data_IF_784232559706
#
_entry.id   IF_784232559706
#
_cell.length_a   1.000
_cell.length_b   1.000
_cell.length_c   1.000
_cell.angle_alpha   90.00
_cell.angle_beta   90.00
_cell.angle_gamma   90.00
#
_symmetry.space_group_name_H-M   'P 1'
#
loop_
_entity.id
_entity.type
_entity.pdbx_description
1 polymer ?
#
# COMPACT_ATOMS: atom_id res chain seq x y z
N UNK A 1 -5.77 -16.47 -2.27
CA UNK A 1 -4.56 -14.97 -2.66
C UNK A 1 -3.18 -15.94 -2.76
N UNK A 2 -2.98 -17.22 -1.77
CA UNK A 2 -1.91 -17.95 -1.90
C UNK A 2 -2.11 -19.30 -3.02
N UNK A 3 -1.49 -19.48 -3.91
CA UNK A 3 -1.89 -21.11 -4.97
C UNK A 3 -1.57 -22.09 -3.82
N UNK A 4 -2.24 -23.04 -4.40
CA UNK A 4 -1.54 -24.49 -3.97
C UNK A 4 0.09 -24.76 -3.99
N UNK A 5 0.63 -25.35 -3.33
CA UNK A 5 2.18 -25.52 -3.38
C UNK A 5 2.73 -26.52 -4.68
N UNK A 6 2.05 -27.13 -5.14
CA UNK A 6 2.13 -28.05 -6.41
C UNK A 6 2.17 -27.11 -7.57
N UNK A 7 1.16 -26.21 -7.19
CA UNK A 7 1.10 -25.03 -8.49
C UNK A 7 2.10 -24.02 -8.56
N UNK A 8 2.51 -23.71 -7.29
CA UNK A 8 4.03 -22.60 -7.44
C UNK A 8 5.34 -23.36 -7.34
N UNK A 9 5.29 -24.27 -7.59
CA UNK A 9 6.51 -25.33 -8.16
C UNK A 9 6.24 -25.29 -9.40
N UNK A 10 5.14 -25.64 -10.18
CA UNK A 10 4.87 -26.01 -11.60
C UNK A 10 5.58 -24.83 -12.28
N UNK A 11 4.91 -23.14 -11.12
CA UNK A 11 5.08 -22.31 -12.14
C UNK A 11 6.64 -21.55 -12.29
N UNK A 12 7.37 -21.75 -10.75
CA UNK A 12 8.88 -22.19 -10.59
C UNK A 12 9.50 -22.90 -11.47
N UNK A 13 9.00 -24.14 -11.89
CA UNK A 13 9.72 -24.90 -13.63
C UNK A 13 9.24 -24.20 -14.25
N UNK A 14 7.86 -23.61 -14.78
CA UNK A 14 7.82 -23.37 -16.19
C UNK A 14 8.42 -21.93 -16.40
N UNK A 15 8.99 -20.65 -15.22
CA UNK A 15 9.64 -20.15 -15.21
C UNK A 15 11.52 -20.17 -15.41
N UNK A 16 11.57 -21.13 -14.84
CA UNK A 16 13.35 -21.56 -14.48
C UNK A 16 13.12 -22.50 -16.44
N UNK A 17 12.49 -22.86 -17.02
CA UNK A 17 12.87 -23.33 -18.16
C UNK A 17 12.99 -22.15 -19.43
N UNK A 18 12.47 -20.99 -18.94
CA UNK A 18 13.27 -19.58 -20.09
C UNK A 18 14.31 -19.34 -19.46
N UNK A 19 14.67 -19.26 -18.10
CA UNK A 19 16.07 -18.76 -17.89
C UNK A 19 15.47 -18.64 -15.91
N UNK A 20 16.65 -19.20 -15.24
CA UNK A 20 16.76 -18.78 -14.14
C UNK A 20 16.57 -17.45 -13.18
N UNK A 21 16.41 -16.43 -13.95
CA UNK A 21 15.77 -15.38 -13.41
C UNK A 21 14.15 -14.86 -14.07
N UNK A 22 14.02 -15.83 -14.84
CA UNK A 22 12.36 -15.20 -15.90
C UNK A 22 11.84 -14.52 -14.84
N UNK A 23 10.81 -13.71 -14.97
CA UNK A 23 9.63 -13.60 -14.14
C UNK A 23 8.57 -12.22 -14.96
N UNK A 24 7.54 -13.33 -15.54
CA UNK A 24 6.20 -12.71 -15.99
C UNK A 24 6.25 -11.75 -15.41
N UNK A 25 5.61 -11.05 -14.21
CA UNK A 25 5.33 -10.08 -13.28
C UNK A 25 6.20 -8.36 -13.92
N UNK A 26 7.64 -8.90 -14.75
CA UNK A 26 8.14 -7.82 -15.17
C UNK A 26 7.70 -7.09 -16.48
N UNK A 27 6.53 -8.01 -17.11
CA UNK A 27 5.73 -7.98 -17.92
C UNK A 27 4.66 -7.46 -18.00
N UNK A 28 3.70 -8.12 -16.95
CA UNK A 28 2.55 -7.82 -16.41
C UNK A 28 1.92 -7.60 -15.49
N UNK A 29 2.77 -6.75 -14.57
CA UNK A 29 2.45 -6.22 -13.52
C UNK A 29 3.69 -4.67 -13.50
N UNK A 30 2.95 -3.97 -12.95
CA UNK A 30 3.05 -2.33 -12.97
C UNK A 30 2.55 -1.69 -11.61
N UNK A 31 3.36 -0.75 -11.27
CA UNK A 31 3.02 0.12 -10.24
C UNK A 31 3.29 1.29 -10.88
N UNK A 32 2.47 2.44 -11.03
CA UNK A 32 2.35 3.57 -11.50
C UNK A 32 2.62 4.78 -10.71
N UNK A 33 3.15 6.11 -10.12
CA UNK A 33 3.25 6.84 -9.63
C UNK A 33 3.37 7.94 -10.47
N UNK A 34 2.12 8.57 -11.10
CA UNK A 34 1.95 9.58 -12.07
C UNK A 34 2.31 10.91 -12.07
N UNK A 35 1.98 11.14 -10.33
CA UNK A 35 1.85 12.43 -9.72
C UNK A 35 3.81 12.72 -9.40
N UNK A 36 4.59 11.90 -9.39
CA UNK A 36 5.93 11.85 -9.58
C UNK A 36 7.35 11.33 -10.78
N UNK A 37 5.99 11.02 -11.68
CA UNK A 37 6.51 10.54 -13.19
C UNK A 37 7.57 9.56 -12.73
N UNK A 38 7.06 8.24 -12.20
CA UNK A 38 8.02 6.96 -11.52
C UNK A 38 7.35 5.80 -11.86
N UNK A 39 8.03 4.50 -11.69
CA UNK A 39 7.42 3.16 -11.98
C UNK A 39 8.15 2.54 -11.67
N UNK A 40 7.57 1.20 -11.12
CA UNK A 40 8.49 -0.10 -11.18
C UNK A 40 7.52 -1.39 -11.76
N UNK A 41 7.39 -2.60 -11.84
CA UNK A 41 7.08 -3.25 -12.66
C UNK A 41 6.43 -4.58 -11.09
N UNK A 42 7.03 -4.38 -10.12
CA UNK A 42 5.93 -5.14 -9.16
C UNK A 42 6.42 -4.04 -7.68
N UNK A 43 5.47 -4.46 -6.65
CA UNK A 43 5.63 -4.06 -5.06
C UNK A 43 7.13 -3.91 -4.57
N UNK A 44 7.84 -4.90 -5.62
CA UNK A 44 9.58 -5.03 -4.81
C UNK A 44 10.47 -4.35 -5.09
N UNK A 45 10.66 -3.88 -6.09
CA UNK A 45 11.97 -3.31 -6.72
C UNK A 45 12.03 -1.66 -6.71
N UNK A 46 12.81 -0.79 -6.36
CA UNK A 46 12.92 0.45 -6.11
C UNK A 46 12.36 0.85 -7.74
N UNK A 47 11.52 1.93 -7.04
CA UNK A 47 10.71 2.85 -8.68
C UNK A 47 12.23 3.72 -9.12
N UNK A 48 11.73 3.39 -10.50
CA UNK A 48 12.70 4.71 -11.37
C UNK A 48 11.68 5.58 -11.98
N UNK A 49 12.44 6.72 -12.42
CA UNK A 49 12.14 7.83 -13.15
C UNK A 49 11.76 7.33 -14.67
N UNK A 50 10.79 7.91 -15.03
CA UNK A 50 9.85 7.41 -16.43
C UNK A 50 10.51 9.04 -17.34
N UNK A 51 11.39 7.64 -18.16
CA UNK A 51 12.04 9.29 -19.35
C UNK A 51 10.80 10.01 -20.38
N UNK A 52 10.65 11.14 -20.23
CA UNK A 52 9.73 11.91 -21.13
C UNK A 52 10.62 11.56 -22.55
N UNK A 53 11.49 11.09 -22.82
CA UNK A 53 11.79 10.69 -24.23
C UNK A 53 10.61 9.17 -24.21
N UNK A 54 10.78 8.73 -23.44
CA UNK A 54 9.84 7.19 -23.55
C UNK A 54 8.38 7.48 -24.11
N UNK A 55 8.12 8.26 -23.32
CA UNK A 55 6.30 8.69 -23.41
C UNK A 55 5.69 9.68 -24.78
N UNK A 56 6.92 10.28 -24.88
CA UNK A 56 7.08 10.80 -26.36
C UNK A 56 6.54 10.16 -27.38
N UNK A 57 7.75 8.61 -27.58
CA UNK A 57 7.55 7.91 -28.36
C UNK A 57 6.52 7.02 -28.41
N UNK A 58 5.93 6.86 -27.23
CA UNK A 58 4.73 6.12 -27.20
C UNK A 58 4.01 6.56 -25.93
N UNK A 59 2.69 7.02 -25.65
CA UNK A 59 2.26 6.84 -24.41
C UNK A 59 2.26 5.83 -23.19
N UNK A 60 2.72 4.49 -23.86
CA UNK A 60 2.61 3.04 -22.90
C UNK A 60 4.06 3.53 -22.68
N UNK A 61 5.30 4.08 -22.97
CA UNK A 61 6.85 4.43 -22.01
C UNK A 61 6.47 4.56 -21.17
N UNK A 62 5.11 5.07 -20.08
CA UNK A 62 5.54 5.16 -18.55
C UNK A 62 5.30 3.64 -17.86
N UNK A 63 4.92 2.53 -18.78
CA UNK A 63 5.20 1.23 -18.25
C UNK A 63 6.13 0.53 -19.06
N UNK A 64 6.64 0.97 -20.35
CA UNK A 64 7.02 0.19 -20.99
C UNK A 64 8.64 0.88 -21.17
N UNK A 65 9.04 1.38 -20.56
CA UNK A 65 10.22 2.17 -20.48
C UNK A 65 11.55 1.28 -20.96
N UNK A 66 12.29 2.35 -21.17
CA UNK A 66 14.02 2.04 -21.59
C UNK A 66 14.54 0.98 -20.68
N UNK A 67 14.52 1.20 -19.32
CA UNK A 67 15.19 0.91 -18.23
C UNK A 67 14.20 -0.79 -18.03
N UNK A 68 13.23 -0.67 -18.14
CA UNK A 68 12.07 -1.99 -18.07
C UNK A 68 12.29 -3.19 -18.48
N UNK A 69 12.35 -2.74 -20.81
CA UNK A 69 13.17 -3.49 -21.53
C UNK A 69 14.52 -3.99 -21.25
N UNK A 70 15.03 -3.02 -20.59
CA UNK A 70 16.77 -3.68 -20.65
C UNK A 70 16.47 -4.57 -19.51
N UNK A 71 15.71 -4.32 -18.04
CA UNK A 71 15.72 -5.32 -17.02
C UNK A 71 14.93 -6.79 -17.76
N UNK A 72 14.35 -6.85 -18.82
CA UNK A 72 13.77 -8.24 -19.59
C UNK A 72 14.67 -8.37 -20.27
N UNK A 73 15.32 -7.91 -20.77
CA UNK A 73 16.72 -8.65 -21.56
C UNK A 73 17.51 -9.36 -20.54
N UNK A 74 18.01 -8.57 -19.42
CA UNK A 74 18.38 -9.76 -18.69
C UNK A 74 18.08 -10.77 -18.06
N UNK A 75 16.95 -10.90 -17.54
CA UNK A 75 16.26 -11.69 -17.21
C UNK A 75 15.98 -13.16 -18.53
N UNK A 76 15.96 -12.68 -19.31
CA UNK A 76 15.74 -13.39 -20.80
C UNK A 76 17.23 -13.85 -20.93
N UNK A 77 18.31 -13.59 -20.83
CA UNK A 77 19.46 -13.75 -20.52
C UNK A 77 20.07 -14.78 -19.33
N UNK A 78 19.10 -15.23 -18.46
CA UNK A 78 19.49 -16.02 -16.95
C UNK A 78 20.09 -14.79 -16.04
N UNK A 79 20.29 -13.78 -16.11
CA UNK A 79 20.91 -12.70 -15.50
C UNK A 79 19.81 -12.15 -14.41
N UNK A 80 20.28 -12.01 -13.52
CA UNK A 80 19.05 -11.25 -12.10
C UNK A 80 19.27 -9.67 -12.38
N UNK A 81 18.51 -9.25 -12.00
CA UNK A 81 18.10 -7.57 -12.34
C UNK A 81 18.61 -7.47 -10.91
N UNK A 82 19.44 -6.30 -10.89
CA UNK A 82 19.91 -5.80 -9.02
C UNK A 82 18.40 -5.09 -8.09
N UNK A 83 17.47 -4.86 -8.85
CA UNK A 83 16.35 -4.44 -8.28
C UNK A 83 15.32 -5.44 -7.70
N UNK A 84 15.54 -6.57 -8.27
CA UNK A 84 14.74 -7.60 -7.42
C UNK A 84 15.64 -8.51 -6.00
N UNK A 85 16.45 -7.91 -5.40
CA UNK A 85 16.97 -8.32 -4.78
C UNK A 85 16.29 -9.64 -3.61
N UNK A 86 14.73 -8.88 -3.19
CA UNK A 86 13.64 -9.44 -2.24
C UNK A 86 13.65 -10.76 -2.57
N UNK A 87 13.56 -10.57 -4.03
CA UNK A 87 12.93 -11.95 -4.56
C UNK A 87 14.52 -13.34 -4.66
N UNK A 88 15.97 -12.67 -4.87
CA UNK A 88 16.96 -13.11 -5.08
C UNK A 88 17.62 -13.51 -3.76
N UNK A 89 16.97 -13.19 -2.15
CA UNK A 89 17.56 -13.41 -1.13
C UNK A 89 16.37 -14.51 -0.62
N UNK A 90 15.38 -14.74 -1.03
CA UNK A 90 14.82 -15.64 -0.40
C UNK A 90 14.89 -17.14 -1.46
N UNK A 91 15.48 -16.89 -2.80
CA UNK A 91 15.76 -18.03 -3.32
C UNK A 91 17.18 -18.56 -3.90
N UNK A 92 18.28 -17.45 -2.46
CA UNK A 92 19.31 -17.87 -2.41
C UNK A 92 19.35 -18.72 -0.63
N UNK A 93 18.34 -18.92 0.15
CA UNK A 93 18.47 -19.24 1.17
C UNK A 93 18.83 -20.55 0.89
N UNK A 94 19.36 -21.96 2.20
CA UNK A 94 19.55 -23.06 1.64
C UNK A 94 17.81 -23.57 1.76
N UNK A 95 17.82 -24.94 0.76
CA UNK A 95 17.10 -25.32 0.77
C UNK A 95 15.92 -24.88 -0.27
N UNK A 96 14.49 -25.57 -0.38
CA UNK A 96 13.90 -25.23 -1.59
C UNK A 96 12.79 -24.00 -0.88
N UNK A 97 12.78 -22.86 -1.73
CA UNK A 97 12.23 -21.67 -1.24
C UNK A 97 11.32 -21.53 -2.75
N UNK A 98 10.44 -20.39 -2.32
CA UNK A 98 9.77 -19.73 -3.08
C UNK A 98 9.80 -18.46 -2.84
N UNK A 99 10.48 -17.44 -4.05
CA UNK A 99 10.03 -16.00 -3.92
C UNK A 99 8.46 -15.57 -4.71
N UNK A 100 8.26 -14.39 -4.41
CA UNK A 100 7.27 -13.75 -4.93
C UNK A 100 7.05 -13.72 -6.46
N UNK A 101 8.30 -13.88 -7.40
CA UNK A 101 8.23 -14.14 -8.53
C UNK A 101 7.28 -15.29 -8.92
N UNK A 102 7.86 -16.49 -8.22
CA UNK A 102 6.75 -17.81 -8.43
C UNK A 102 5.33 -17.56 -7.90
N UNK A 103 4.91 -17.18 -7.14
CA UNK A 103 3.50 -17.00 -6.40
C UNK A 103 2.76 -16.13 -7.82
N UNK A 104 3.41 -15.15 -8.15
CA UNK A 104 3.02 -13.79 -9.02
C UNK A 104 2.64 -15.03 -10.52
N UNK A 105 3.54 -15.62 -10.74
CA UNK A 105 3.28 -16.34 -11.94
C UNK A 105 2.34 -16.94 -12.11
N UNK A 106 1.21 -17.97 -10.71
CA UNK A 106 0.83 -18.51 -10.61
C UNK A 106 -0.80 -17.72 -10.68
N UNK A 107 -0.91 -16.25 -10.55
CA UNK A 107 -1.91 -15.79 -10.43
C UNK A 107 -3.09 -15.68 -11.77
N UNK A 108 -3.76 -15.29 -11.88
CA UNK A 108 -5.04 -15.32 -13.11
C UNK A 108 -4.60 -14.52 -14.29
N UNK A 109 -4.34 -13.22 -13.73
CA UNK A 109 -3.41 -12.32 -14.16
C UNK A 109 -2.62 -12.48 -15.45
N UNK A 110 -1.92 -13.65 -14.82
CA UNK A 110 -0.38 -13.73 -15.00
C UNK A 110 -0.06 -15.38 -15.93
N UNK A 111 -0.54 -16.03 -15.20
CA UNK A 111 -0.81 -17.44 -15.78
C UNK A 111 -1.07 -17.31 -17.41
N UNK A 112 -1.94 -17.36 -17.93
CA UNK A 112 -2.54 -17.33 -18.80
C UNK A 112 -2.04 -16.62 -19.89
N UNK A 113 -1.38 -15.53 -19.75
CA UNK A 113 -0.54 -14.91 -20.68
C UNK A 113 1.15 -15.12 -21.03
N UNK A 114 1.79 -16.13 -20.30
CA UNK A 114 3.07 -16.57 -20.18
C UNK A 114 3.48 -16.70 -21.58
N UNK A 115 3.32 -17.44 -22.78
CA UNK A 115 3.53 -17.62 -24.17
C UNK A 115 3.60 -16.60 -24.68
N UNK A 116 2.21 -15.38 -24.73
CA UNK A 116 2.43 -13.79 -25.08
C UNK A 116 3.68 -13.24 -24.70
N UNK A 117 4.04 -13.71 -22.99
CA UNK A 117 5.24 -12.63 -22.84
C UNK A 117 6.61 -13.28 -23.47
N UNK A 118 6.57 -14.09 -23.85
CA UNK A 118 7.90 -15.06 -23.88
C UNK A 118 7.84 -14.69 -26.02
N UNK A 119 6.85 -14.54 -26.88
CA UNK A 119 6.85 -14.47 -28.34
C UNK A 119 6.83 -12.68 -28.27
N UNK A 120 6.64 -12.25 -27.47
CA UNK A 120 6.75 -10.28 -27.19
C UNK A 120 8.23 -10.28 -26.81
N UNK A 121 8.90 -11.09 -26.46
CA UNK A 121 10.41 -10.60 -25.71
C UNK A 121 10.72 -9.33 -25.10
N UNK A 122 11.49 -8.62 -24.84
CA UNK A 122 12.10 -7.81 -24.02
C UNK A 122 12.03 -6.67 -25.09
N UNK A 123 11.77 -6.26 -26.66
CA UNK A 123 11.78 -4.73 -27.19
C UNK A 123 10.43 -4.39 -27.92
N UNK A 124 9.27 -5.95 -27.92
CA UNK A 124 8.15 -5.16 -27.97
C UNK A 124 7.46 -4.71 -26.70
N UNK A 125 6.64 -3.16 -26.77
CA UNK A 125 5.81 -2.57 -25.52
C UNK A 125 4.62 -3.63 -25.60
N UNK A 126 4.04 -3.79 -24.18
CA UNK A 126 3.41 -4.84 -23.37
C UNK A 126 2.63 -4.22 -22.34
N UNK A 127 1.01 -4.32 -22.71
CA UNK A 127 0.09 -4.25 -21.24
C UNK A 127 0.40 -4.75 -20.34
N UNK A 128 0.27 -4.35 -19.06
CA UNK A 128 0.02 -5.24 -17.82
C UNK A 128 -1.18 -5.33 -17.66
N UNK A 129 -1.60 -6.62 -17.34
CA UNK A 129 -2.54 -7.49 -16.33
C UNK A 129 -2.63 -6.64 -14.83
N UNK A 130 -2.33 -6.51 -14.06
CA UNK A 130 -1.75 -5.87 -13.10
C UNK A 130 -1.71 -4.44 -12.92
N UNK A 131 -2.32 -3.18 -12.84
CA UNK A 131 -1.76 -2.18 -12.63
C UNK A 131 -2.49 -1.47 -11.64
N UNK A 132 -1.53 -0.84 -10.98
CA UNK A 132 -1.42 -0.15 -9.89
C UNK A 132 -1.09 1.67 -9.98
N UNK A 133 -1.93 2.37 -9.49
CA UNK A 133 -1.40 3.97 -10.32
C UNK A 133 -1.87 4.92 -9.49
N UNK A 134 -1.28 5.75 -9.24
CA UNK A 134 -1.35 7.01 -8.40
C UNK A 134 -1.25 8.22 -9.11
N UNK A 135 -2.56 8.52 -9.26
CA UNK A 135 -3.00 9.85 -9.85
C UNK A 135 -1.95 10.97 -9.19
N UNK A 136 -2.15 11.48 -7.69
CA UNK A 136 -1.92 12.24 -7.03
C UNK A 136 -1.69 12.29 -5.64
N UNK A 137 -0.61 13.62 -5.35
CA UNK A 137 -0.78 13.17 -4.05
C UNK A 137 -1.87 14.15 -2.83
N UNK A 138 -2.66 14.51 -3.50
CA UNK A 138 -4.10 15.03 -2.98
C UNK A 138 -4.51 14.27 -1.89
N UNK A 139 -4.36 15.21 -0.68
CA UNK A 139 -4.85 14.41 0.50
C UNK A 139 -4.83 15.04 1.51
N UNK A 140 -6.16 14.87 2.05
CA UNK A 140 -6.71 15.20 3.17
C UNK A 140 -6.28 15.17 4.75
N UNK A 141 -5.63 13.93 4.50
CA UNK A 141 -5.03 13.32 6.17
C UNK A 141 -3.31 13.71 6.28
N UNK A 142 -2.52 13.85 7.69
CA UNK A 142 -1.10 13.89 7.93
C UNK A 142 -1.40 13.10 8.75
N UNK A 143 -1.13 11.73 7.94
CA UNK A 143 -0.60 10.50 9.02
C UNK A 143 0.33 10.33 9.74
N UNK A 144 1.41 9.95 10.58
CA UNK A 144 2.03 10.52 11.33
C UNK A 144 3.87 10.02 10.43
N UNK A 145 3.21 8.74 9.90
CA UNK A 145 4.38 8.02 8.96
C UNK A 145 4.73 7.96 7.69
N UNK A 146 3.63 8.89 7.03
CA UNK A 146 3.68 9.55 5.72
C UNK A 146 4.18 10.81 5.41
N UNK A 147 4.04 11.67 4.28
CA UNK A 147 5.24 12.17 3.93
C UNK A 147 4.90 13.27 2.59
N UNK A 148 5.31 14.18 2.68
CA UNK A 148 5.19 15.90 1.51
C UNK A 148 5.08 14.96 0.17
N UNK A 149 5.63 13.75 0.31
CA UNK A 149 5.40 12.75 -1.22
C UNK A 149 4.42 12.54 -1.60
N UNK A 150 3.61 12.31 -0.41
CA UNK A 150 2.37 11.18 -0.66
C UNK A 150 0.91 12.15 -0.30
N UNK A 151 1.23 13.56 0.44
CA UNK A 151 0.10 14.34 1.10
C UNK A 151 0.36 15.56 0.85
N UNK A 152 -0.44 16.33 0.19
CA UNK A 152 -0.52 17.80 -0.29
C UNK A 152 -1.11 18.24 1.14
N UNK A 153 -2.02 17.98 2.22
CA UNK A 153 -1.63 18.63 3.82
C UNK A 153 -0.32 18.44 4.58
N UNK A 154 0.56 17.32 4.36
CA UNK A 154 1.73 17.24 4.76
C UNK A 154 2.56 17.97 4.46
N UNK A 155 2.74 18.31 3.27
CA UNK A 155 3.28 19.36 2.35
C UNK A 155 3.14 20.73 2.67
N UNK A 156 1.96 20.63 2.78
CA UNK A 156 1.49 22.12 3.74
C UNK A 156 1.74 22.48 4.91
N UNK A 157 1.81 21.58 5.92
CA UNK A 157 2.84 21.64 7.17
C UNK A 157 4.17 21.71 7.02
N UNK A 158 4.90 20.81 6.38
CA UNK A 158 6.43 21.66 5.94
C UNK A 158 6.99 22.95 5.48
N UNK A 159 5.87 22.89 4.80
CA UNK A 159 6.11 24.74 3.96
C UNK A 159 5.74 25.83 5.74
N UNK A 160 4.93 25.59 6.29
CA UNK A 160 5.05 26.66 7.26
C UNK A 160 6.00 26.39 8.10
N UNK A 161 6.36 25.52 8.45
CA UNK A 161 6.70 25.03 9.94
C UNK A 161 8.22 24.39 9.77
N UNK A 162 8.19 24.06 8.57
CA UNK A 162 9.72 23.26 8.58
C UNK A 162 9.93 21.99 8.55
N UNK A 163 10.97 21.58 8.22
CA UNK A 163 11.43 20.08 8.39
C UNK A 163 11.27 19.62 10.32
N UNK A 164 11.28 18.56 10.44
CA UNK A 164 11.06 17.79 11.64
C UNK A 164 12.83 17.89 12.20
N UNK A 165 13.15 18.34 13.30
CA UNK A 165 14.79 18.15 13.74
C UNK A 165 14.37 16.86 14.65
N UNK A 166 15.08 15.63 13.86
CA UNK A 166 15.60 14.67 14.41
C UNK A 166 17.56 14.37 14.48
N UNK A 167 18.05 13.32 15.77
CA UNK A 167 19.13 13.00 15.86
C UNK A 167 18.97 12.34 14.65
N UNK A 168 18.28 11.31 14.32
CA UNK A 168 18.58 10.42 12.61
C UNK A 168 18.95 11.16 11.73
N UNK A 169 18.04 11.74 11.51
CA UNK A 169 17.79 12.88 10.32
C UNK A 169 17.80 14.38 10.65
N UNK A 170 18.34 14.98 10.57
CA UNK A 170 19.22 16.29 11.42
C UNK A 170 17.91 17.30 10.50
N UNK A 171 17.17 16.86 9.36
CA UNK A 171 16.50 17.61 8.64
C UNK A 171 15.21 16.77 8.12
N UNK A 172 14.25 16.25 8.76
CA UNK A 172 13.29 15.10 8.52
C UNK A 172 12.55 15.80 7.92
N UNK A 173 11.68 15.23 6.44
CA UNK A 173 10.55 15.84 5.65
C UNK A 173 11.26 16.97 5.17
N UNK A 174 12.55 17.98 4.96
CA UNK A 174 12.94 18.96 4.64
C UNK A 174 12.60 19.05 2.96
N UNK A 175 11.45 20.17 2.82
CA UNK A 175 11.35 19.80 1.03
C UNK A 175 12.74 20.28 0.42
N UNK A 176 13.34 20.76 0.59
CA UNK A 176 14.53 21.28 -0.48
C UNK A 176 15.25 19.69 -0.57
N UNK A 177 15.81 19.08 0.72
CA UNK A 177 15.72 17.76 0.35
C UNK A 177 15.49 16.53 -0.49
N UNK A 178 13.98 16.72 0.12
CA UNK A 178 12.95 15.91 -1.15
C UNK A 178 12.83 15.80 -2.76
N UNK A 179 12.89 17.93 -3.12
CA UNK A 179 12.99 18.29 -4.38
C UNK A 179 14.41 17.89 -4.91
N UNK A 180 15.70 17.66 -4.03
CA UNK A 180 16.97 17.17 -5.03
C UNK A 180 16.56 15.68 -5.42
N UNK A 181 16.09 15.10 -4.35
CA UNK A 181 16.17 13.13 -5.07
C UNK A 181 14.93 13.49 -5.21
N UNK A 182 13.97 14.03 -6.18
CA UNK A 182 13.15 14.59 -6.99
C UNK A 182 11.86 13.04 -6.12
N UNK A 183 11.75 13.87 -5.10
CA UNK A 183 10.35 13.26 -4.71
C UNK A 183 9.40 14.02 -4.45
N UNK A 184 9.66 15.21 -4.73
CA UNK A 184 8.51 16.28 -4.27
C UNK A 184 7.05 15.89 -5.47
N UNK A 185 5.76 15.80 -5.36
CA UNK A 185 5.10 16.24 -6.41
C UNK A 185 5.24 16.90 -7.43
N UNK A 186 4.69 16.52 -8.70
CA UNK A 186 4.58 17.29 -9.67
C UNK A 186 3.31 17.77 -9.53
N UNK A 187 2.96 19.15 -9.92
CA UNK A 187 1.42 19.79 -10.47
C UNK A 187 0.59 18.53 -11.33
N UNK A 188 -0.57 18.62 -10.53
CA UNK A 188 -1.49 18.23 -11.73
C UNK A 188 -1.81 18.55 -12.91
N UNK A 189 -1.78 20.09 -12.83
CA UNK A 189 -1.54 21.15 -13.89
C UNK A 189 -0.64 21.14 -15.11
N UNK A 190 -0.68 20.06 -16.07
CA UNK A 190 0.41 20.19 -17.17
C UNK A 190 1.18 18.78 -16.78
N UNK A 191 0.84 17.37 -15.88
CA UNK A 191 1.55 16.91 -15.52
C UNK A 191 1.64 16.05 -17.34
N UNK A 192 2.64 15.64 -17.40
CA UNK A 192 2.90 14.77 -19.02
C UNK A 192 2.43 13.19 -18.81
N UNK A 193 2.70 12.54 -17.53
CA UNK A 193 2.42 11.88 -16.92
C UNK A 193 0.76 11.02 -16.97
N UNK A 194 0.14 12.30 -16.46
CA UNK A 194 -1.58 12.13 -16.63
C UNK A 194 -1.55 12.16 -17.64
N UNK A 195 -1.30 13.03 -18.57
CA UNK A 195 -1.35 13.38 -20.39
C UNK A 195 -1.37 11.44 -20.77
N UNK A 196 -0.19 11.60 -20.97
CA UNK A 196 0.09 10.23 -21.22
C UNK A 196 -0.36 8.57 -20.87
N UNK A 197 -0.96 8.89 -19.91
CA UNK A 197 -1.68 7.73 -19.16
C UNK A 197 -3.04 7.91 -20.10
N UNK A 198 -3.82 9.18 -19.99
CA UNK A 198 -5.12 8.72 -20.90
C UNK A 198 -4.62 8.71 -22.40
N UNK A 199 -3.58 8.76 -22.74
CA UNK A 199 -3.84 8.61 -24.08
C UNK A 199 -3.52 7.38 -24.44
N UNK A 200 -3.26 6.48 -23.45
CA UNK A 200 -2.55 4.75 -23.74
C UNK A 200 -4.42 3.98 -22.69
N UNK A 201 -4.77 5.33 -22.05
CA UNK A 201 -5.67 4.55 -21.58
C UNK A 201 -7.22 3.51 -22.54
N UNK A 202 -7.19 4.20 -23.82
CA UNK A 202 -7.88 2.84 -24.66
C UNK A 202 -7.05 1.57 -25.26
N UNK A 203 -5.88 1.73 -25.31
CA UNK A 203 -5.34 0.81 -25.91
C UNK A 203 -4.95 -0.27 -24.46
N UNK A 204 -4.33 -0.01 -23.18
CA UNK A 204 -4.66 -0.79 -22.10
C UNK A 204 -5.81 -1.44 -21.67
N UNK A 205 -7.04 -0.50 -21.28
CA UNK A 205 -8.06 -0.89 -20.73
C UNK A 205 -8.71 -2.28 -20.86
N UNK A 206 -8.47 -2.62 -22.05
CA UNK A 206 -9.13 -3.81 -22.45
C UNK A 206 -8.30 -5.29 -22.07
N UNK A 207 -7.07 -4.98 -21.38
CA UNK A 207 -6.33 -6.03 -21.32
C UNK A 207 -6.22 -6.46 -19.86
N UNK A 208 -6.40 -4.80 -19.36
CA UNK A 208 -6.41 -5.24 -17.88
C UNK A 208 -7.51 -5.92 -17.03
N UNK A 209 -7.06 -6.91 -16.32
CA UNK A 209 -7.69 -8.03 -15.48
C UNK A 209 -7.36 -7.67 -13.79
N UNK A 210 -6.70 -6.27 -13.38
CA UNK A 210 -7.11 -5.72 -12.06
C UNK A 210 -6.42 -4.72 -12.30
N UNK A 211 -7.12 -3.56 -11.91
CA UNK A 211 -6.85 -2.38 -11.61
C UNK A 211 -7.04 -1.50 -10.27
N UNK A 212 -6.12 -1.00 -10.05
CA UNK A 212 -6.12 -0.67 -8.73
C UNK A 212 -5.53 1.13 -8.85
N UNK A 213 -6.42 1.79 -7.38
CA UNK A 213 -6.04 3.12 -7.61
C UNK A 213 -5.71 3.46 -6.02
N UNK A 214 -4.42 4.18 -6.12
CA UNK A 214 -3.66 4.51 -5.16
C UNK A 214 -3.27 5.85 -4.95
N UNK A 215 -2.17 6.66 -4.19
CA UNK A 215 -1.95 7.78 -4.20
C UNK A 215 -1.89 8.67 -2.70
N UNK A 216 -2.64 9.47 -2.88
CA UNK A 216 -2.74 10.71 -1.45
C UNK A 216 -4.33 10.01 -1.11
N UNK A 217 -5.12 10.56 -1.14
CA UNK A 217 -6.48 9.93 -1.30
C UNK A 217 -7.02 10.45 -2.93
N UNK A 218 -7.19 8.91 -3.39
CA UNK A 218 -7.62 8.66 -4.74
C UNK A 218 -9.13 9.23 -5.05
N UNK A 219 -10.06 9.22 -3.66
CA UNK A 219 -11.42 9.83 -4.15
C UNK A 219 -11.38 11.67 -4.12
N UNK A 220 -10.16 12.29 -3.71
CA UNK A 220 -10.53 13.74 -4.18
C UNK A 220 -9.52 13.63 -5.03
N UNK A 221 -9.23 12.88 -6.37
CA UNK A 221 -8.84 13.18 -7.37
C UNK A 221 -10.25 13.03 -8.57
N UNK A 222 -10.18 14.15 -9.60
CA UNK A 222 -10.68 14.01 -10.56
C UNK A 222 -10.57 12.83 -11.64
N UNK A 223 -9.09 12.93 -11.88
CA UNK A 223 -8.74 11.52 -12.79
C UNK A 223 -9.09 10.16 -12.24
N UNK A 224 -9.34 10.21 -10.75
CA UNK A 224 -10.11 8.74 -10.31
C UNK A 224 -11.77 9.17 -10.53
N UNK A 225 -12.63 9.96 -10.90
CA UNK A 225 -13.90 9.75 -11.71
C UNK A 225 -13.93 9.91 -12.50
N UNK A 226 -12.80 10.20 -13.22
CA UNK A 226 -13.18 10.00 -14.67
C UNK A 226 -12.90 8.63 -14.97
N UNK A 227 -11.96 7.35 -14.41
CA UNK A 227 -12.23 6.19 -14.57
C UNK A 227 -13.04 5.34 -14.37
N UNK A 228 -14.27 6.10 -13.40
CA UNK A 228 -15.55 5.52 -13.65
C UNK A 228 -16.56 5.62 -14.51
N UNK A 229 -15.85 6.99 -15.52
CA UNK A 229 -17.07 7.35 -16.45
C UNK A 229 -16.97 6.80 -17.89
N UNK A 230 -14.85 6.04 -17.68
CA UNK A 230 -14.51 5.63 -18.78
C UNK A 230 -14.90 4.34 -19.19
N UNK A 231 -14.74 3.52 -17.72
CA UNK A 231 -15.30 2.29 -17.05
C UNK A 231 -16.65 2.28 -17.77
N UNK A 232 -17.76 3.34 -17.58
CA UNK A 232 -19.03 3.10 -18.13
C UNK A 232 -19.06 3.19 -19.47
N UNK A 233 -18.37 3.94 -20.12
CA UNK A 233 -18.61 4.15 -21.57
C UNK A 233 -18.26 2.94 -22.08
N UNK A 234 -17.10 1.76 -21.71
CA UNK A 234 -16.35 0.66 -22.41
C UNK A 234 -17.03 0.12 -21.02
N UNK A 235 -17.95 -0.62 -20.99
CA UNK A 235 -17.28 -1.72 -19.79
C UNK A 235 -16.24 -3.16 -19.61
N UNK A 236 -15.83 -3.24 -19.02
CA UNK A 236 -14.83 -4.00 -18.50
C UNK A 236 -15.03 -4.99 -17.55
N UNK A 237 -15.92 -5.76 -18.34
CA UNK A 237 -16.87 -7.16 -17.62
C UNK A 237 -15.41 -8.53 -17.01
N UNK A 238 -14.17 -8.81 -17.16
CA UNK A 238 -13.31 -8.98 -16.95
C UNK A 238 -12.65 -8.48 -15.25
N UNK A 239 -12.57 -7.05 -15.28
CA UNK A 239 -11.88 -6.47 -13.94
C UNK A 239 -11.97 -6.68 -13.30
N UNK A 240 -10.95 -6.89 -11.96
CA UNK A 240 -10.88 -6.61 -10.52
C UNK A 240 -10.39 -5.28 -10.29
N UNK A 241 -11.59 -4.47 -10.24
CA UNK A 241 -11.60 -2.74 -9.73
C UNK A 241 -11.06 -2.83 -8.21
N UNK A 242 -10.68 -2.06 -7.75
CA UNK A 242 -9.87 -1.61 -6.41
C UNK A 242 -9.72 0.08 -6.31
N UNK A 243 -10.05 0.22 -4.69
CA UNK A 243 -9.60 2.03 -4.68
C UNK A 243 -8.74 1.80 -2.95
N UNK A 244 -7.84 2.50 -3.12
CA UNK A 244 -7.80 2.83 -1.39
C UNK A 244 -8.32 4.60 -1.00
N UNK A 245 -8.76 4.47 -0.05
CA UNK A 245 -9.48 5.26 0.44
C UNK A 245 -9.04 5.51 1.93
N UNK A 246 -9.14 6.81 2.51
CA UNK A 246 -9.43 7.02 4.07
C UNK A 246 -10.39 7.27 4.30
N UNK A 247 -11.52 7.39 3.61
CA UNK A 247 -12.33 7.46 4.13
C UNK A 247 -13.15 9.03 4.50
N UNK A 248 -12.29 9.54 5.39
CA UNK A 248 -12.15 10.99 5.17
C UNK A 248 -12.21 11.85 4.22
N UNK A 249 -12.97 11.63 3.37
CA UNK A 249 -13.59 12.79 2.18
C UNK A 249 -14.57 13.34 2.73
N UNK A 250 -15.27 14.62 1.52
CA UNK A 250 -16.22 15.22 1.97
C UNK A 250 -18.12 14.17 1.50
N UNK A 251 -18.41 14.32 1.86
CA UNK A 251 -19.92 13.96 2.13
C UNK A 251 -20.71 13.36 0.42
N UNK A 252 -20.38 14.89 0.11
CA UNK A 252 -21.19 14.82 -1.43
C UNK A 252 -20.21 13.36 -2.39
N UNK A 253 -19.07 13.85 -1.81
CA UNK A 253 -17.93 13.16 -2.76
C UNK A 253 -17.66 11.25 -2.33
N UNK A 254 -18.51 11.22 -0.58
CA UNK A 254 -18.59 9.79 -0.66
C UNK A 254 -19.75 9.18 -1.14
N UNK A 255 -20.86 9.88 -1.29
CA UNK A 255 -22.27 9.58 -2.05
C UNK A 255 -21.91 9.27 -3.65
N UNK A 256 -21.43 9.84 -3.78
CA UNK A 256 -21.05 9.97 -5.36
C UNK A 256 -19.93 8.84 -5.69
N UNK A 257 -19.20 8.57 -5.29
CA UNK A 257 -18.27 7.12 -4.59
C UNK A 257 -19.22 6.11 -4.61
N UNK A 258 -20.07 5.98 -3.85
CA UNK A 258 -21.05 4.52 -3.70
C UNK A 258 -21.84 4.65 -4.70
N UNK A 259 -22.63 5.64 -5.31
CA UNK A 259 -23.35 5.17 -6.68
C UNK A 259 -22.48 4.45 -7.41
N UNK A 260 -21.29 5.53 -7.60
CA UNK A 260 -20.83 4.65 -8.88
C UNK A 260 -20.50 3.28 -8.52
N UNK A 261 -19.67 2.89 -7.36
CA UNK A 261 -19.87 1.07 -6.87
C UNK A 261 -21.10 0.67 -7.38
N UNK A 262 -21.97 1.16 -6.89
CA UNK A 262 -23.48 0.43 -7.33
C UNK A 262 -23.53 0.41 -8.76
N UNK A 263 -23.50 0.93 -9.32
CA UNK A 263 -23.75 1.14 -10.84
C UNK A 263 -22.52 0.14 -11.42
N UNK A 264 -22.07 0.24 -11.28
CA UNK A 264 -20.58 -0.79 -11.78
C UNK A 264 -21.10 -2.07 -11.47
N UNK A 265 -21.40 -2.64 -10.23
CA UNK A 265 -21.77 -3.75 -9.84
C UNK A 265 -22.95 -4.16 -10.13
N UNK A 266 -24.22 -3.72 -10.54
CA UNK A 266 -24.89 -3.67 -10.56
C UNK A 266 -25.45 -4.31 -12.35
N UNK A 267 -24.78 -3.16 -12.90
CA UNK A 267 -24.68 -3.57 -14.41
C UNK A 267 -23.46 -4.54 -14.90
N UNK A 268 -23.00 -4.57 -14.17
CA UNK A 268 -21.81 -5.72 -14.32
C UNK A 268 -20.88 -5.33 -15.10
N UNK A 269 -20.10 -4.04 -14.90
CA UNK A 269 -19.07 -3.49 -15.91
C UNK A 269 -18.26 -3.52 -15.62
N UNK A 270 -18.14 -4.24 -14.24
CA UNK A 270 -16.82 -5.32 -13.75
C UNK A 270 -17.03 -6.23 -13.33
N UNK A 271 -15.79 -6.91 -13.06
CA UNK A 271 -15.59 -8.44 -12.17
C UNK A 271 -16.32 -8.54 -10.92
N UNK A 272 -15.35 -7.82 -10.45
CA UNK A 272 -15.44 -7.51 -8.65
C UNK A 272 -15.15 -5.89 -8.49
N UNK A 273 -15.40 -5.91 -7.14
CA UNK A 273 -14.74 -4.22 -6.34
C UNK A 273 -14.40 -4.69 -5.42
N UNK A 274 -13.18 -4.02 -4.45
CA UNK A 274 -12.39 -4.22 -3.74
C UNK A 274 -12.18 -3.03 -3.22
N UNK A 275 -12.95 -2.59 -2.47
CA UNK A 275 -12.44 -1.10 -1.17
C UNK A 275 -11.29 -1.37 -0.48
N UNK A 276 -10.22 -0.94 0.00
CA UNK A 276 -9.41 -0.74 0.50
C UNK A 276 -9.20 0.54 1.36
N UNK A 277 -9.44 0.27 2.99
CA UNK A 277 -9.91 1.16 3.64
C UNK A 277 -8.19 1.27 4.63
N UNK A 278 -7.81 2.33 5.33
CA UNK A 278 -6.29 3.01 5.78
C UNK A 278 -6.69 2.92 7.10
N UNK A 279 -6.58 2.26 8.46
CA UNK A 279 -6.72 2.49 9.61
C UNK A 279 -5.77 1.51 10.44
N UNK A 280 -4.96 2.57 11.48
CA UNK A 280 -4.05 1.85 12.34
C UNK A 280 -4.45 1.55 13.58
N UNK A 281 -5.24 1.85 13.98
CA UNK A 281 -6.10 1.39 15.61
C UNK A 281 -6.98 1.77 15.72
N UNK A 282 -7.89 1.51 16.80
CA UNK A 282 -9.46 1.98 17.02
C UNK A 282 -9.52 3.60 17.84
N UNK A 283 -10.78 4.30 17.86
CA UNK A 283 -11.37 5.69 18.50
C UNK A 283 -9.53 6.62 17.97
N UNK A 284 -9.69 7.50 19.45
CA UNK A 284 -8.89 8.93 18.92
C UNK A 284 -7.11 8.28 19.16
N UNK A 285 -6.75 7.43 19.59
CA UNK A 285 -5.84 6.71 18.95
C UNK A 285 -5.73 6.39 17.91
N UNK A 286 -6.32 5.98 17.05
CA UNK A 286 -6.20 6.05 15.79
C UNK A 286 -6.30 7.57 14.44
N UNK A 287 -7.41 8.43 15.09
CA UNK A 287 -6.91 10.05 15.17
C UNK A 287 -5.66 10.61 15.14
N UNK A 288 -5.16 10.05 16.34
CA UNK A 288 -4.09 10.35 16.41
C UNK A 288 -2.31 10.10 15.10
N UNK A 289 -2.97 8.77 15.07
CA UNK A 289 -1.66 8.60 14.27
C UNK A 289 -2.13 8.99 12.63
N UNK A 290 -3.53 8.93 12.46
CA UNK A 290 -4.15 9.01 11.15
C UNK A 290 -4.89 10.87 10.73
N UNK A 291 -3.79 12.00 11.64
CA UNK A 291 -4.42 13.37 12.02
C UNK A 291 -5.05 13.85 10.61
N UNK A 292 -6.78 14.08 10.93
CA UNK A 292 -7.56 14.18 9.77
C UNK A 292 -8.13 13.33 10.32
N UNK A 293 -8.22 11.72 10.37
CA UNK A 293 -9.69 10.93 10.85
C UNK A 293 -10.70 11.64 11.91
N UNK A 294 -11.58 11.19 11.19
CA UNK A 294 -12.92 11.12 12.69
C UNK A 294 -13.02 9.55 12.51
N UNK A 295 -12.81 9.34 13.80
CA UNK A 295 -13.28 7.44 13.38
C UNK A 295 -14.52 7.27 13.81
N UNK A 296 -15.19 7.88 14.39
CA UNK A 296 -16.97 7.83 14.14
C UNK A 296 -17.53 7.72 13.09
N UNK A 297 -17.36 8.78 12.36
CA UNK A 297 -17.10 8.95 10.76
C UNK A 297 -16.83 7.85 10.07
N UNK A 298 -15.56 7.44 10.14
CA UNK A 298 -15.35 6.31 9.60
C UNK A 298 -15.59 4.76 9.80
N UNK A 299 -16.17 4.49 11.13
CA UNK A 299 -16.62 3.65 11.12
C UNK A 299 -18.48 3.72 10.31
N UNK A 300 -18.85 4.73 10.23
CA UNK A 300 -20.57 5.11 9.78
C UNK A 300 -20.49 4.67 8.36
N UNK A 301 -19.11 5.05 7.57
CA UNK A 301 -19.37 5.43 6.07
C UNK A 301 -18.29 3.66 5.67
N UNK A 302 -17.97 3.00 6.56
CA UNK A 302 -17.95 1.63 6.24
C UNK A 302 -18.86 0.69 6.47
N UNK A 303 -19.68 0.87 7.49
CA UNK A 303 -21.00 0.11 7.36
C UNK A 303 -22.23 0.42 6.16
N UNK A 304 -21.94 1.66 5.91
CA UNK A 304 -22.73 2.25 4.79
C UNK A 304 -22.50 1.54 3.51
N UNK A 305 -21.20 1.46 3.59
CA UNK A 305 -20.60 0.82 2.24
C UNK A 305 -20.78 -0.51 2.38
N UNK A 306 -20.97 -0.86 3.11
CA UNK A 306 -21.01 -2.49 3.22
C UNK A 306 -22.53 -3.00 3.11
N UNK A 307 -23.25 -2.37 3.76
CA UNK A 307 -24.98 -2.29 3.74
C UNK A 307 -25.19 -1.72 2.22
N UNK A 308 -24.75 -1.14 1.26
CA UNK A 308 -25.02 -0.75 0.28
C UNK A 308 -24.74 -1.51 -0.96
N UNK A 309 -24.18 -2.16 -0.49
CA UNK A 309 -23.07 -3.13 -1.70
C UNK A 309 -22.84 -4.58 -1.34
N UNK A 310 -23.68 -5.09 -1.10
CA UNK A 310 -23.69 -6.80 -0.91
C UNK A 310 -22.66 -7.73 -1.32
N UNK A 311 -22.26 -7.13 -2.69
CA UNK A 311 -21.01 -8.14 -2.87
C UNK A 311 -19.75 -7.92 -3.46
N UNK A 312 -19.51 -6.12 -2.99
CA UNK A 312 -18.60 -5.65 -2.52
C UNK A 312 -17.41 -6.10 -1.33
N UNK A 313 -15.79 -6.46 -1.73
CA UNK A 313 -15.36 -6.75 -0.75
C UNK A 313 -14.38 -5.49 -0.25
N UNK A 314 -14.25 -5.67 1.13
CA UNK A 314 -13.05 -4.99 2.00
C UNK A 314 -12.22 -5.81 2.46
N UNK A 315 -11.05 -4.71 2.62
CA UNK A 315 -9.66 -5.02 3.05
C UNK A 315 -9.24 -3.88 4.29
N UNK A 316 -9.14 -3.78 5.47
CA UNK A 316 -8.34 -3.03 6.17
C UNK A 316 -6.96 -3.29 6.15
N UNK A 317 -6.42 -2.00 5.52
CA UNK A 317 -4.80 -1.83 5.38
C UNK A 317 -4.10 -1.10 6.98
N UNK A 318 -4.00 -1.54 7.18
CA UNK A 318 -3.14 -1.22 8.86
C UNK A 318 -1.14 -1.21 8.64
N UNK A 319 -0.78 -0.19 8.62
CA UNK A 319 0.48 -0.06 8.81
C UNK A 319 0.51 0.12 9.94
N UNK A 320 0.97 -1.06 10.95
CA UNK A 320 0.89 -1.39 11.95
C UNK A 320 2.60 -0.63 12.56
N UNK A 321 2.33 -0.04 13.56
CA UNK A 321 3.67 0.15 14.40
C UNK A 321 3.59 0.57 15.27
N UNK A 322 4.49 1.42 16.06
CA UNK A 322 4.72 1.42 17.72
C UNK A 322 3.37 1.79 18.17
N UNK A 323 2.65 2.62 17.50
CA UNK A 323 1.46 3.27 17.83
C UNK A 323 -0.12 2.48 17.96
N UNK A 324 0.02 1.50 17.14
CA UNK A 324 -1.07 0.48 16.73
C UNK A 324 -1.30 -0.13 17.72
N UNK A 325 -0.87 -1.01 18.77
CA UNK A 325 -0.54 -1.83 19.66
C UNK A 325 -1.25 -1.55 20.80
N UNK A 326 -1.69 -0.42 21.13
CA UNK A 326 -2.49 -0.15 22.44
C UNK A 326 -4.50 -0.51 22.47
N UNK A 327 -4.36 -0.28 21.44
CA UNK A 327 -6.19 0.18 21.09
C UNK A 327 -6.55 -1.40 19.80
N UNK A 328 -5.34 -1.96 19.28
CA UNK A 328 -5.80 -3.00 18.15
C UNK A 328 -6.57 -3.74 18.13
N UNK A 329 -6.93 -4.61 19.89
CA UNK A 329 -7.34 -5.57 20.09
C UNK A 329 -9.05 -5.32 19.69
N UNK A 330 -9.26 -3.87 20.36
CA UNK A 330 -10.87 -3.20 19.87
C UNK A 330 -11.27 -3.25 18.58
N UNK A 331 -10.00 -2.51 17.74
CA UNK A 331 -10.33 -2.68 16.38
C UNK A 331 -10.70 -4.23 15.41
N UNK A 332 -10.13 -5.33 16.31
CA UNK A 332 -10.45 -6.76 15.63
C UNK A 332 -11.38 -6.82 16.76
N UNK A 333 -11.73 -6.76 17.58
CA UNK A 333 -13.16 -7.02 18.27
C UNK A 333 -14.57 -6.55 16.74
N UNK A 334 -14.08 -4.92 16.66
CA UNK A 334 -15.35 -4.36 15.32
C UNK A 334 -15.25 -4.88 13.80
N UNK A 335 -14.07 -5.29 13.71
CA UNK A 335 -14.10 -6.76 12.60
C UNK A 335 -14.58 -7.81 12.86
N UNK A 336 -14.50 -8.50 13.68
CA UNK A 336 -15.56 -9.80 13.95
C UNK A 336 -16.83 -8.81 13.68
N UNK A 337 -17.41 -8.24 14.54
CA UNK A 337 -18.58 -7.56 14.09
C UNK A 337 -19.19 -7.80 12.71
N UNK A 338 -18.25 -6.76 12.21
CA UNK A 338 -18.39 -6.88 10.74
C UNK A 338 -18.70 -7.76 9.90
N UNK A 339 -17.69 -8.93 10.81
CA UNK A 339 -17.58 -9.92 9.56
C UNK A 339 -18.69 -10.50 10.06
N UNK A 340 -19.44 -10.94 11.12
CA UNK A 340 -20.70 -11.70 11.89
C UNK A 340 -21.81 -10.94 10.80
N UNK A 341 -21.77 -9.23 10.78
CA UNK A 341 -23.10 -8.77 9.98
C UNK A 341 -23.19 -8.94 8.87
N UNK A 342 -22.17 -9.01 8.40
CA UNK A 342 -21.57 -8.37 6.64
C UNK A 342 -21.25 -9.59 5.57
N UNK A 343 -20.28 -10.55 6.46
CA UNK A 343 -19.14 -11.23 5.85
C UNK A 343 -20.29 -12.31 4.70
N UNK A 344 -21.14 -12.62 4.97
CA UNK A 344 -21.73 -13.54 3.88
C UNK A 344 -21.73 -12.78 2.41
N UNK A 345 -20.95 -13.74 1.63
CA UNK A 345 -20.83 -13.69 0.41
C UNK A 345 -19.82 -12.60 -0.20
N UNK A 346 -19.12 -12.69 0.85
CA UNK A 346 -18.24 -11.12 0.69
C UNK A 346 -16.64 -11.80 0.86
N UNK A 347 -15.79 -10.81 1.18
CA UNK A 347 -14.81 -11.04 1.56
C UNK A 347 -13.99 -9.54 2.46
N UNK A 348 -13.98 -9.88 3.56
CA UNK A 348 -13.61 -8.69 4.50
C UNK A 348 -12.24 -9.00 5.30
N UNK A 349 -11.02 -8.71 4.97
CA UNK A 349 -9.74 -8.74 5.15
C UNK A 349 -9.01 -7.87 6.06
N UNK A 350 -8.12 -8.06 6.70
CA UNK A 350 -7.18 -7.23 7.81
C UNK A 350 -5.76 -7.59 7.08
N UNK A 351 -5.15 -6.82 6.71
CA UNK A 351 -3.99 -6.44 6.29
C UNK A 351 -2.99 -6.04 6.88
N UNK A 352 -1.80 -6.06 7.83
CA UNK A 352 -1.08 -5.83 8.90
C UNK A 352 0.16 -5.45 8.52
N UNK A 353 0.57 -4.87 7.35
CA UNK A 353 2.15 -4.51 6.88
C UNK A 353 2.76 -4.18 7.94
N UNK A 354 3.77 -4.01 8.55
CA UNK A 354 4.67 -3.91 9.49
C UNK A 354 5.12 -2.28 8.56
N UNK A 355 5.57 -1.19 9.61
CA UNK A 355 6.18 -0.43 9.35
C UNK A 355 7.87 -0.30 9.74
N UNK A 356 8.45 -0.15 8.30
CA UNK A 356 10.13 -0.23 8.42
C UNK A 356 10.32 1.18 8.20
N UNK A 357 9.99 2.02 8.11
CA UNK A 357 10.58 3.65 7.70
C UNK A 357 9.49 4.59 8.07
N UNK A 358 9.43 5.74 8.76
CA UNK A 358 10.94 5.76 9.58
C UNK A 358 10.60 4.72 10.72
N UNK A 359 12.03 4.97 11.29
CA UNK A 359 12.40 3.81 11.70
C UNK A 359 11.61 4.04 13.40
N UNK A 360 11.97 4.89 13.90
CA UNK A 360 11.52 5.88 14.69
C UNK A 360 9.94 5.50 15.50
N UNK A 361 9.21 4.95 14.48
CA UNK A 361 8.06 4.81 14.27
C UNK A 361 7.81 2.93 14.82
N UNK A 362 8.71 2.52 14.32
CA UNK A 362 8.54 0.97 14.18
C UNK A 362 7.88 0.31 15.55
N UNK A 363 7.58 -0.62 15.83
CA UNK A 363 7.17 -1.74 16.91
C UNK A 363 9.29 -2.01 17.74
N UNK A 364 9.73 -2.22 16.73
CA UNK A 364 11.63 -2.21 17.56
C UNK A 364 11.40 -1.04 18.51
N UNK A 365 11.05 -0.03 18.30
CA UNK A 365 11.14 1.09 19.47
C UNK A 365 10.76 1.09 20.88
N UNK A 366 9.56 0.02 20.74
CA UNK A 366 9.15 -0.24 22.18
C UNK A 366 9.88 -1.00 23.32
N UNK A 367 10.58 -0.76 24.05
CA UNK A 367 10.91 -2.05 25.19
C UNK A 367 10.09 -3.40 25.59
N UNK A 368 10.97 -4.23 25.63
CA UNK A 368 10.47 -5.91 26.27
C UNK A 368 9.28 -5.60 27.34
N UNK A 369 9.39 -4.45 28.05
CA UNK A 369 7.80 -4.58 28.78
C UNK A 369 6.21 -4.43 27.84
N UNK A 370 6.83 -3.93 26.76
CA UNK A 370 5.67 -3.90 25.97
C UNK A 370 5.30 -4.61 25.18
N UNK A 371 5.63 -5.96 24.99
CA UNK A 371 5.72 -7.21 24.16
C UNK A 371 4.03 -7.64 24.48
N UNK A 372 4.08 -7.84 25.58
CA UNK A 372 2.63 -8.53 26.32
C UNK A 372 1.27 -7.94 25.71
N UNK A 373 1.19 -6.74 24.94
CA UNK A 373 -0.03 -5.90 24.30
C UNK A 373 0.09 -6.80 22.92
N UNK A 374 1.23 -6.89 22.12
CA UNK A 374 1.19 -8.08 20.76
C UNK A 374 0.75 -9.45 21.35
N UNK A 375 1.28 -9.78 22.08
CA UNK A 375 1.22 -11.55 22.96
C UNK A 375 -0.31 -11.63 22.96
N UNK A 376 -1.21 -10.56 23.70
CA UNK A 376 -2.74 -10.61 24.06
C UNK A 376 -3.26 -10.40 22.85
N UNK A 377 -3.09 -9.60 21.43
CA UNK A 377 -3.41 -8.94 20.24
C UNK A 377 -3.52 -11.14 19.30
N UNK A 378 -2.05 -11.23 19.42
CA UNK A 378 -1.77 -12.71 19.24
C UNK A 378 -2.96 -13.84 19.37
N UNK A 379 -3.12 -13.98 20.97
CA UNK A 379 -3.73 -14.60 21.45
C UNK A 379 -5.57 -14.75 21.41
N UNK A 380 -5.73 -13.38 21.39
CA UNK A 380 -7.01 -12.91 21.34
C UNK A 380 -7.00 -13.35 19.50
N UNK A 381 -6.34 -13.42 18.75
CA UNK A 381 -6.65 -13.50 16.89
C UNK A 381 -6.64 -15.18 16.77
N UNK A 382 -5.71 -15.74 17.79
CA UNK A 382 -5.57 -17.25 18.01
C UNK A 382 -6.65 -17.96 18.58
N UNK A 383 -7.67 -17.43 19.55
CA UNK A 383 -9.07 -17.84 19.84
C UNK A 383 -9.71 -17.49 18.37
N UNK A 384 -10.01 -16.93 17.78
CA UNK A 384 -11.13 -16.62 16.81
C UNK A 384 -10.42 -17.10 15.50
N UNK A 385 -9.54 -17.54 15.40
CA UNK A 385 -8.91 -18.11 14.12
C UNK A 385 -10.33 -19.91 13.69
N UNK A 386 -10.33 -19.79 12.58
CA UNK A 386 -10.85 -20.53 11.68
C UNK A 386 -12.50 -20.49 11.78
N UNK A 387 -12.81 -19.90 12.65
CA UNK A 387 -14.24 -19.50 12.98
C UNK A 387 -14.86 -18.92 11.64
N UNK A 388 -16.44 -19.32 11.94
CA UNK A 388 -17.08 -18.47 10.57
C UNK A 388 -16.77 -16.82 10.26
N UNK A 389 -16.92 -16.17 11.10
CA UNK A 389 -16.67 -14.79 11.33
C UNK A 389 -15.46 -14.50 11.88
N UNK A 390 -14.45 -15.52 12.45
CA UNK A 390 -13.39 -15.35 12.53
C UNK A 390 -11.86 -14.74 12.07
N UNK A 391 -10.61 -14.86 12.75
CA UNK A 391 -9.53 -14.88 11.88
C UNK A 391 -8.97 -15.78 10.93
N UNK A 392 -8.63 -15.21 9.73
CA UNK A 392 -7.70 -16.96 8.61
C UNK A 392 -6.46 -16.56 8.91
N UNK A 393 -6.38 -17.81 8.73
CA UNK A 393 -4.27 -18.43 9.45
C UNK A 393 -3.61 -17.20 8.65
N UNK A 394 -3.74 -16.79 7.85
CA UNK A 394 -2.94 -15.61 7.28
C UNK A 394 -2.46 -14.49 7.82
N UNK A 395 -3.77 -14.11 8.25
CA UNK A 395 -3.91 -12.75 9.36
C UNK A 395 -2.95 -12.81 10.72
N UNK A 396 -3.45 -14.22 10.73
CA UNK A 396 -2.51 -14.00 12.11
C UNK A 396 -0.98 -14.54 12.17
N UNK A 397 -0.69 -15.55 11.49
CA UNK A 397 1.10 -15.84 10.67
C UNK A 397 1.20 -14.03 10.72
N UNK A 398 0.49 -12.94 9.70
CA UNK A 398 0.93 -12.00 9.84
C UNK A 398 1.53 -11.11 10.88
N UNK A 399 0.52 -11.21 12.25
CA UNK A 399 0.73 -10.67 13.31
C UNK A 399 1.81 -11.32 13.83
N UNK A 400 2.20 -12.09 14.04
CA UNK A 400 3.00 -13.32 14.38
C UNK A 400 4.69 -12.85 13.86
N UNK A 401 4.70 -12.64 12.66
CA UNK A 401 5.84 -12.27 12.53
C UNK A 401 5.89 -10.94 12.85
N UNK A 402 4.99 -10.25 12.29
CA UNK A 402 5.55 -8.34 13.64
C UNK A 402 6.20 -8.78 14.82
N UNK A 403 5.27 -9.54 15.49
CA UNK A 403 6.02 -9.92 17.16
C UNK A 403 7.33 -10.70 17.02
N UNK A 404 7.85 -11.33 15.95
CA UNK A 404 8.80 -11.80 15.77
C UNK A 404 10.04 -10.69 15.54
N UNK A 405 9.50 -9.92 14.33
CA UNK A 405 10.40 -8.50 14.40
C UNK A 405 10.55 -7.58 15.13
N UNK A 406 9.36 -7.63 15.88
CA UNK A 406 9.74 -6.57 17.06
C UNK A 406 11.09 -7.05 18.35
N UNK A 407 11.10 -8.58 18.55
CA UNK A 407 12.00 -9.16 19.48
C UNK A 407 13.04 -9.34 19.10
N UNK A 408 13.30 -8.57 17.58
CA UNK A 408 15.12 -8.77 16.66
C UNK A 408 15.07 -7.23 17.06
N UNK A 409 15.17 -5.99 17.99
CA UNK A 409 15.32 -4.79 17.90
C UNK A 409 16.89 -4.93 18.72
N UNK A 410 17.68 -3.98 18.03
CA UNK A 410 18.73 -3.34 18.68
C UNK A 410 19.04 -2.75 19.49
N UNK A 411 19.46 -3.13 20.52
CA UNK A 411 19.13 -1.86 21.79
C UNK A 411 20.15 -0.20 21.37
N UNK A 412 20.87 -0.87 20.47
CA UNK A 412 22.37 0.47 20.22
C UNK A 412 21.12 1.47 19.22
N UNK A 413 20.70 0.80 18.24
CA UNK A 413 19.72 1.45 17.37
C UNK A 413 18.45 2.47 18.07
N UNK A 414 18.03 1.04 18.94
CA UNK A 414 16.70 1.42 19.37
C UNK A 414 17.05 2.98 20.54
N UNK A 415 18.03 3.08 20.87
CA UNK A 415 17.68 4.37 22.03
C UNK A 415 18.19 5.35 21.25
N UNK A 416 18.20 5.98 20.01
CA UNK A 416 18.55 6.80 18.93
C UNK A 416 17.23 6.80 18.31
N UNK A 417 16.58 5.80 18.15
CA UNK A 417 15.27 5.87 17.68
C UNK A 417 13.83 6.89 18.72
N UNK A 418 14.31 6.10 20.16
CA UNK A 418 13.28 6.39 20.72
C UNK A 418 13.47 8.44 20.85
N UNK A 419 14.82 8.33 20.97
CA UNK A 419 14.84 10.09 21.02
C UNK A 419 14.09 11.03 20.24
N UNK A 420 14.37 10.42 18.71
CA UNK A 420 13.53 10.48 17.54
C UNK A 420 12.00 10.46 17.63
N UNK A 421 11.83 9.66 18.21
CA UNK A 421 10.32 9.50 18.73
C UNK A 421 9.64 10.51 19.10
N UNK A 422 10.13 10.44 20.67
CA UNK A 422 9.66 11.79 21.28
C UNK A 422 9.91 13.18 20.77
N UNK A 423 10.87 13.89 19.82
CA UNK A 423 10.92 14.73 19.39
C UNK A 423 10.40 15.10 18.10
N UNK A 424 9.63 13.76 17.46
CA UNK A 424 8.79 14.03 16.53
C UNK A 424 7.29 14.24 17.29
N UNK A 425 6.59 13.93 18.43
CA UNK A 425 5.73 13.29 18.67
C UNK A 425 5.38 14.75 19.55
N UNK A 426 6.24 14.91 20.01
CA UNK A 426 6.36 16.78 20.58
C UNK A 426 6.24 17.84 19.72
N UNK A 427 6.48 18.01 18.37
CA UNK A 427 6.63 18.68 17.69
C UNK A 427 5.28 18.61 16.64
N UNK A 428 4.67 17.03 17.07
CA UNK A 428 3.29 16.38 16.10
C UNK A 428 2.25 17.59 16.74
N UNK A 429 2.12 17.11 18.02
CA UNK A 429 1.37 17.91 19.24
C UNK A 429 1.46 19.29 19.12
N UNK A 430 2.44 19.82 19.19
CA UNK A 430 2.67 21.60 18.61
C UNK A 430 1.84 21.70 17.44
N UNK A 431 2.40 21.56 16.68
CA UNK A 431 1.84 21.61 14.95
C UNK A 431 0.40 21.19 14.89
N UNK A 432 -0.07 20.52 15.47
CA UNK A 432 -1.97 19.82 15.17
C UNK A 432 -2.42 19.86 16.30
N UNK A 433 -2.08 20.81 17.62
CA UNK A 433 -2.74 20.87 18.46
C UNK A 433 -3.84 19.30 19.46
N UNK A 434 -2.37 18.42 19.16
CA UNK A 434 -2.49 17.00 19.95
C UNK A 434 -2.43 17.02 21.52
N UNK A 435 -2.48 15.91 21.55
CA UNK A 435 -1.61 15.29 23.01
C UNK A 435 -1.77 13.70 23.11
N UNK A 436 0.15 14.06 23.17
CA UNK A 436 0.58 12.51 23.17
C UNK A 436 0.41 11.43 24.03
N UNK A 437 0.70 12.29 25.48
CA UNK A 437 0.04 11.10 26.57
C UNK A 437 -1.58 11.13 27.15
N UNK A 438 -2.18 11.78 26.79
CA UNK A 438 -3.96 12.11 26.76
C UNK A 438 -4.44 10.73 25.76
N UNK A 439 -3.44 10.39 24.62
CA UNK A 439 -3.92 9.48 23.83
C UNK A 439 -3.34 8.36 24.06
N UNK A 440 -2.02 8.43 24.55
CA UNK A 440 -1.45 7.20 24.79
C UNK A 440 -0.65 6.96 26.45
N UNK A 441 -1.86 7.01 27.41
CA UNK A 441 -1.27 6.77 28.87
C UNK A 441 -0.52 5.70 28.97
N UNK A 442 -1.04 4.62 28.11
CA UNK A 442 0.07 3.43 28.28
C UNK A 442 1.44 3.85 28.56
N UNK A 443 2.16 4.52 27.84
CA UNK A 443 3.91 5.00 27.04
C UNK A 443 3.53 6.22 28.17
N UNK A 444 2.98 6.49 29.00
CA UNK A 444 3.82 7.65 30.22
C UNK A 444 5.03 7.17 30.50
N UNK A 445 5.65 6.33 31.17
CA UNK A 445 6.45 5.66 31.73
C UNK A 445 7.85 5.82 30.40
N UNK A 446 7.54 5.34 29.36
CA UNK A 446 8.29 5.22 28.05
C UNK A 446 8.31 6.63 27.62
N UNK A 447 8.02 7.85 27.67
CA UNK A 447 8.04 9.03 27.67
C UNK A 447 8.84 9.90 28.58
N UNK A 448 8.34 9.45 29.77
CA UNK A 448 9.57 10.02 30.60
C UNK A 448 10.67 9.38 30.57
N UNK A 449 10.80 8.36 30.24
CA UNK A 449 12.21 7.51 30.64
C UNK A 449 13.14 8.28 28.97
N UNK A 450 12.68 8.54 28.04
CA UNK A 450 13.36 9.08 27.08
C UNK A 450 14.14 10.77 27.69
N UNK A 451 15.40 10.28 27.92
CA UNK A 451 16.20 12.18 27.57
C UNK A 451 16.66 12.49 26.57
N UNK A 452 16.10 13.56 26.42
CA UNK A 452 15.82 14.44 25.73
C UNK A 452 16.74 15.78 25.46
N UNK A 453 17.85 15.74 24.89
CA UNK A 453 18.70 17.75 24.99
C UNK A 453 17.56 18.93 24.30
N UNK A 454 17.11 18.93 25.35
CA UNK A 454 15.93 20.72 24.77
C UNK A 454 17.27 21.71 25.61
#
# INVERSE_FOLDING_TARGET
MYGDRKSIANAKEKLNAVSPSFCVAKWLNATIHLHLGRTHSCHLPPHHPISPKDIKKDPSGIHNTAEKKSQRKLMLKGKRPAGCQSCWNIEDLPGEHYSDRHFMAHYFWAEPHFDEVIEHGHKKSINPRYLEVSFSSSCNFKCSYCSPTYSSSWEKEVKKFGAYKLDSTSLYLEPNILKLRKEMPLPEEDNPYIEAFWKWWPNLSPDLKVFRITGGEPLLSKDTFKIFDEIKKKPLPQLEFSINTNLGIPQPTFNKYIEHIKELLEKKYIARYMMYTSVDSYGPQAEYIRNGLDFNLFKTRVESYLQSHPKAHLSFMCTFNALSIFNFKEFLKWILELRKLYGKGRNLFIDTPYLRYPQFMTVQILPQKYHHYLENIIRFMREYEGKEAGFRSGEVIKMERIFSWMKEAKPEEQIKHQKDFKRFFLEHDKRRDTNFLETFPELEEFWNSIETDY
#
